data_IF_570639606679
#
_entry.id   IF_570639606679
#
_cell.length_a   1.000
_cell.length_b   1.000
_cell.length_c   1.000
_cell.angle_alpha   90.00
_cell.angle_beta   90.00
_cell.angle_gamma   90.00
#
_symmetry.space_group_name_H-M   'P 1'
#
loop_
_entity.id
_entity.type
_entity.pdbx_description
1 polymer ?
#
# COMPACT_ATOMS: atom_id res chain seq x y z
N UNK A 1 3.21 7.67 -7.97
CA UNK A 1 2.52 8.07 -9.18
C UNK A 1 1.37 8.41 -8.30
N UNK A 2 0.74 9.70 -8.54
CA UNK A 2 -0.19 10.71 -8.26
C UNK A 2 -1.55 10.74 -9.35
N UNK A 3 -2.78 10.36 -8.51
CA UNK A 3 -4.27 10.09 -9.26
C UNK A 3 -4.97 11.43 -8.44
N UNK A 4 -6.07 11.52 -9.11
CA UNK A 4 -6.81 12.38 -8.84
C UNK A 4 -8.14 12.11 -8.63
N UNK A 5 -9.32 11.79 -7.53
CA UNK A 5 -10.60 10.62 -7.37
C UNK A 5 -11.37 11.02 -8.08
N UNK A 6 -11.13 12.96 -8.50
CA UNK A 6 -12.46 13.48 -9.12
C UNK A 6 -12.69 12.60 -10.73
N UNK A 7 -11.13 12.29 -11.10
CA UNK A 7 -11.34 11.49 -12.45
C UNK A 7 -11.07 9.98 -12.23
N UNK A 8 -12.58 9.40 -11.86
CA UNK A 8 -12.54 7.99 -11.53
C UNK A 8 -12.33 7.15 -12.84
N UNK A 9 -12.32 7.20 -13.81
CA UNK A 9 -12.30 6.02 -14.85
C UNK A 9 -10.39 6.34 -14.77
N UNK A 10 -9.94 7.40 -14.54
CA UNK A 10 -8.63 7.65 -15.61
C UNK A 10 -7.70 7.17 -14.09
N UNK A 11 -8.54 7.54 -13.20
CA UNK A 11 -7.90 6.71 -11.95
C UNK A 11 -7.73 5.61 -11.85
N UNK A 12 -9.01 4.68 -12.64
CA UNK A 12 -9.11 3.06 -12.10
C UNK A 12 -7.71 2.56 -13.25
N UNK A 13 -8.01 3.33 -14.16
CA UNK A 13 -7.06 2.22 -15.33
C UNK A 13 -5.48 2.42 -15.07
N UNK A 14 -5.21 3.50 -14.33
CA UNK A 14 -3.82 4.01 -14.09
C UNK A 14 -3.55 2.90 -12.24
N UNK A 15 -4.48 3.04 -11.66
CA UNK A 15 -4.37 2.52 -10.83
C UNK A 15 -3.91 0.66 -10.90
N UNK A 16 -5.26 -0.04 -12.00
CA UNK A 16 -4.78 -1.42 -12.14
C UNK A 16 -3.32 -1.47 -12.98
N UNK A 17 -2.76 -0.60 -13.84
CA UNK A 17 -1.51 -1.09 -14.89
C UNK A 17 -0.76 -0.63 -13.83
N UNK A 18 -0.70 0.41 -12.93
CA UNK A 18 0.59 -0.43 -11.11
C UNK A 18 0.19 -1.53 -10.72
N UNK A 19 -0.73 -2.07 -10.73
CA UNK A 19 -0.55 -3.09 -10.13
C UNK A 19 -0.16 -4.17 -10.68
N UNK A 20 -0.97 -3.92 -11.80
CA UNK A 20 -0.43 -5.39 -13.11
C UNK A 20 1.42 -5.57 -13.02
N UNK A 21 1.74 -4.24 -13.32
CA UNK A 21 3.03 -3.98 -13.46
C UNK A 21 4.15 -4.13 -12.42
N UNK A 22 3.22 -3.97 -10.99
CA UNK A 22 4.12 -4.11 -9.70
C UNK A 22 5.37 -2.53 -9.32
N UNK A 23 4.23 -1.70 -9.53
CA UNK A 23 5.69 -0.31 -9.97
C UNK A 23 5.58 -0.07 -7.96
N UNK A 24 4.66 -0.43 -7.33
CA UNK A 24 5.04 0.12 -5.39
C UNK A 24 4.02 0.89 -5.92
N UNK A 25 4.47 2.31 -5.45
CA UNK A 25 3.81 3.55 -4.95
C UNK A 25 2.87 4.02 -6.01
N UNK A 26 1.25 4.11 -5.77
CA UNK A 26 0.51 4.75 -5.86
C UNK A 26 -0.36 5.97 -4.85
N UNK A 27 -0.56 7.27 -5.41
CA UNK A 27 -1.24 7.60 -4.28
C UNK A 27 -2.35 8.45 -4.98
N UNK A 28 -3.88 8.13 -4.12
CA UNK A 28 -5.05 8.58 -4.96
C UNK A 28 -5.23 10.33 -4.22
N UNK A 29 -5.14 11.33 -4.00
CA UNK A 29 -6.33 12.78 -3.82
C UNK A 29 -7.73 12.73 -4.30
N UNK A 30 -7.52 13.55 -3.11
CA UNK A 30 -9.98 13.53 -3.54
C UNK A 30 -9.97 14.37 -2.22
N UNK A 31 -11.21 15.76 -2.36
CA UNK A 31 -11.38 16.26 -0.92
C UNK A 31 -12.90 15.35 -0.82
N UNK A 32 -13.13 15.64 0.28
CA UNK A 32 -14.20 14.93 1.03
C UNK A 32 -15.21 15.04 -0.09
N UNK A 33 -16.14 13.52 -0.26
CA UNK A 33 -17.15 14.01 -1.57
C UNK A 33 -17.00 13.34 -2.38
N UNK A 34 -15.58 13.29 -2.77
CA UNK A 34 -14.86 13.03 -4.34
C UNK A 34 -15.09 11.43 -5.04
N UNK A 35 -15.40 10.80 -3.39
CA UNK A 35 -15.82 9.10 -4.26
C UNK A 35 -14.41 8.44 -4.35
N UNK A 36 -13.44 8.56 -2.98
CA UNK A 36 -12.51 7.38 -2.91
C UNK A 36 -12.74 6.39 -2.66
N UNK A 37 -13.65 6.05 -1.65
CA UNK A 37 -14.60 4.75 -1.41
C UNK A 37 -14.95 4.06 -2.44
N UNK A 38 -15.35 4.97 -3.39
CA UNK A 38 -16.09 4.31 -4.97
C UNK A 38 -14.73 3.70 -5.57
N UNK A 39 -14.10 4.52 -6.01
CA UNK A 39 -12.25 3.78 -6.52
C UNK A 39 -12.12 2.86 -5.88
N UNK A 40 -11.71 2.62 -4.45
CA UNK A 40 -11.59 1.66 -4.48
C UNK A 40 -12.10 0.29 -4.40
N UNK A 41 -12.99 0.74 -4.06
CA UNK A 41 -14.37 -0.84 -4.18
C UNK A 41 -14.20 -0.87 -5.87
N UNK A 42 -14.54 -0.13 -6.93
CA UNK A 42 -14.44 -0.78 -8.43
C UNK A 42 -12.78 -1.10 -8.29
N UNK A 43 -11.74 -0.92 -8.05
CA UNK A 43 -10.59 -1.14 -8.18
C UNK A 43 -10.69 -2.56 -7.58
N UNK A 44 -10.67 -3.08 -6.27
CA UNK A 44 -11.05 -4.30 -6.08
C UNK A 44 -11.82 -5.43 -7.29
N UNK A 45 -12.82 -4.57 -7.14
CA UNK A 45 -13.75 -5.33 -8.37
C UNK A 45 -13.39 -5.83 -9.81
N UNK A 46 -11.92 -4.93 -10.15
CA UNK A 46 -11.39 -5.63 -11.32
C UNK A 46 -10.79 -7.08 -11.33
N UNK A 47 -10.24 -7.06 -9.75
CA UNK A 47 -9.30 -8.40 -9.47
C UNK A 47 -10.42 -9.50 -9.01
N UNK A 48 -11.51 -9.08 -9.15
CA UNK A 48 -12.01 -10.63 -8.36
C UNK A 48 -12.11 -11.57 -9.42
N UNK A 49 -11.71 -11.59 -10.50
CA UNK A 49 -11.71 -12.91 -11.20
C UNK A 49 -10.18 -13.45 -11.16
N UNK A 50 -9.43 -13.02 -10.11
CA UNK A 50 -7.84 -13.25 -10.24
C UNK A 50 -7.70 -12.96 -8.97
N UNK A 51 -8.58 -13.37 -7.90
CA UNK A 51 -8.24 -13.51 -6.42
C UNK A 51 -7.47 -14.62 -5.74
N UNK A 52 -7.26 -15.36 -6.40
CA UNK A 52 -6.06 -16.39 -6.38
C UNK A 52 -4.65 -15.80 -6.80
N UNK A 53 -4.33 -14.34 -7.41
CA UNK A 53 -3.35 -14.15 -7.27
C UNK A 53 -2.79 -12.62 -6.83
N UNK A 54 -4.01 -11.51 -6.47
CA UNK A 54 -3.86 -10.81 -6.26
C UNK A 54 -4.96 -10.38 -4.89
N UNK A 55 -4.13 -10.01 -4.07
CA UNK A 55 -4.53 -9.95 -2.68
C UNK A 55 -4.51 -8.86 -2.22
N UNK A 56 -5.80 -8.12 -1.93
CA UNK A 56 -6.10 -7.30 -1.00
C UNK A 56 -5.98 -7.13 0.25
N UNK A 57 -5.30 -5.84 1.13
CA UNK A 57 -5.52 -5.85 2.37
C UNK A 57 -6.28 -3.88 2.35
N UNK A 58 -6.58 -3.55 3.77
CA UNK A 58 -7.06 -2.45 3.86
C UNK A 58 -7.02 -2.01 5.36
N UNK A 59 -6.13 -0.39 5.71
CA UNK A 59 -5.85 0.24 6.72
C UNK A 59 -6.65 1.36 6.67
N UNK A 60 -8.04 1.66 7.35
CA UNK A 60 -8.82 2.27 7.14
C UNK A 60 -8.40 3.50 7.87
N UNK A 61 -8.09 3.70 8.97
CA UNK A 61 -7.61 4.88 9.75
C UNK A 61 -5.84 4.77 10.18
N UNK A 62 -4.81 5.08 9.63
CA UNK A 62 -3.57 4.77 9.48
C UNK A 62 -3.25 5.70 10.74
N UNK A 63 -3.49 5.39 12.14
CA UNK A 63 -3.28 6.22 12.92
C UNK A 63 -2.62 5.15 14.07
N UNK A 64 -1.75 5.01 14.33
CA UNK A 64 -0.37 4.02 15.23
C UNK A 64 0.11 4.67 16.02
N UNK A 65 0.53 4.17 17.24
CA UNK A 65 1.13 4.79 18.25
C UNK A 65 2.95 4.44 18.26
N UNK A 66 3.11 3.61 17.42
CA UNK A 66 4.82 3.33 17.38
C UNK A 66 4.96 2.52 16.10
N UNK A 67 6.03 2.72 15.31
CA UNK A 67 6.51 2.07 14.38
C UNK A 67 6.53 0.40 14.39
N UNK A 68 6.93 -0.22 15.50
CA UNK A 68 6.69 -1.41 15.83
C UNK A 68 5.27 -1.93 15.65
N UNK A 69 4.17 -0.85 16.17
CA UNK A 69 3.06 -1.51 16.65
C UNK A 69 2.31 -1.54 15.04
N UNK A 70 2.74 -0.71 14.32
CA UNK A 70 2.27 -0.38 13.13
C UNK A 70 2.57 -1.64 11.93
N UNK A 71 4.15 -2.26 12.40
CA UNK A 71 4.44 -3.62 11.67
C UNK A 71 4.11 -4.82 12.40
N UNK A 72 3.73 -4.64 13.16
CA UNK A 72 3.13 -5.98 14.09
C UNK A 72 1.99 -6.16 13.63
N UNK A 73 1.13 -4.91 13.77
CA UNK A 73 -0.21 -4.56 12.78
C UNK A 73 -0.18 -5.35 11.30
N UNK A 74 0.60 -4.60 10.66
CA UNK A 74 0.94 -5.85 8.70
C UNK A 74 0.77 -6.90 9.20
N UNK A 75 1.77 -7.16 10.34
CA UNK A 75 2.16 -8.94 10.04
C UNK A 75 0.60 -9.98 10.23
N UNK A 76 0.07 -9.19 11.47
CA UNK A 76 -1.14 -9.97 11.60
C UNK A 76 -2.52 -9.68 10.49
N UNK A 77 -2.76 -8.23 9.85
CA UNK A 77 -2.97 -8.22 8.89
C UNK A 77 -3.22 -9.32 7.20
N UNK A 78 -1.42 -9.19 7.05
CA UNK A 78 -1.16 -10.37 5.99
C UNK A 78 -1.19 -11.92 6.25
N UNK A 79 -2.16 -12.02 7.56
CA UNK A 79 -2.15 -13.49 8.18
C UNK A 79 -0.89 -14.36 8.53
N UNK A 80 0.44 -13.06 8.68
CA UNK A 80 1.89 -13.88 8.95
C UNK A 80 1.54 -14.72 10.50
N UNK A 81 2.06 -15.82 10.43
CA UNK A 81 1.93 -16.45 11.81
C UNK A 81 3.32 -16.37 11.98
N UNK A 82 4.17 -15.26 12.44
CA UNK A 82 5.02 -14.88 13.11
C UNK A 82 4.88 -14.07 13.74
N UNK A 83 5.69 -13.56 15.30
CA UNK A 83 5.63 -12.55 15.88
C UNK A 83 6.92 -11.61 15.85
N UNK A 84 7.11 -10.64 15.77
CA UNK A 84 8.05 -9.81 15.67
C UNK A 84 8.25 -9.04 17.11
N UNK A 85 9.34 -9.08 17.73
CA UNK A 85 9.21 -8.32 18.80
C UNK A 85 9.82 -6.82 18.99
N UNK A 86 10.59 -6.34 17.71
CA UNK A 86 11.54 -5.65 17.37
C UNK A 86 11.13 -4.71 16.11
N UNK A 87 11.45 -3.52 15.37
CA UNK A 87 11.02 -3.03 14.30
C UNK A 87 11.88 -3.66 13.27
N UNK A 88 13.10 -4.57 13.68
CA UNK A 88 14.06 -5.60 12.52
C UNK A 88 13.45 -6.64 12.54
N UNK A 89 13.31 -7.25 13.71
CA UNK A 89 12.06 -8.53 13.04
C UNK A 89 11.28 -8.53 12.70
N UNK A 90 10.55 -7.69 12.90
CA UNK A 90 9.00 -7.28 12.30
C UNK A 90 9.48 -6.76 10.37
N UNK A 91 10.24 -6.23 10.27
CA UNK A 91 11.07 -6.00 9.13
C UNK A 91 11.43 -7.21 8.12
N UNK A 92 11.86 -7.83 8.93
CA UNK A 92 12.51 -9.17 8.19
C UNK A 92 11.45 -10.26 8.09
N UNK A 93 10.53 -9.92 9.16
CA UNK A 93 9.19 -10.88 8.90
C UNK A 93 8.59 -10.85 8.26
N UNK A 94 8.40 -9.65 7.48
CA UNK A 94 7.63 -9.27 6.66
C UNK A 94 8.19 -8.95 5.12
N UNK A 95 9.34 -8.82 5.08
CA UNK A 95 10.48 -8.91 3.84
C UNK A 95 10.03 -10.40 3.34
N UNK A 96 10.44 -11.75 4.34
CA UNK A 96 10.52 -13.07 4.21
C UNK A 96 8.63 -13.42 3.65
N UNK A 97 8.00 -13.01 3.95
CA UNK A 97 6.50 -12.96 3.62
C UNK A 97 6.27 -12.44 2.12
N UNK A 98 6.65 -11.17 1.74
CA UNK A 98 6.96 -10.57 0.49
C UNK A 98 7.37 -11.57 -0.59
N UNK A 99 8.52 -11.84 -0.23
CA UNK A 99 9.54 -12.59 -1.13
C UNK A 99 8.89 -13.86 -1.32
N UNK A 100 8.16 -14.88 -0.31
CA UNK A 100 7.39 -16.23 -0.47
C UNK A 100 6.79 -15.95 -1.57
N UNK A 101 5.53 -14.97 -0.49
CA UNK A 101 4.04 -14.69 -1.84
C UNK A 101 4.52 -14.52 -3.29
N UNK A 102 5.23 -13.46 -3.01
CA UNK A 102 5.54 -12.12 -4.80
C UNK A 102 6.28 -13.06 -5.46
N UNK A 103 7.31 -13.90 -5.01
CA UNK A 103 8.54 -14.72 -6.19
C UNK A 103 8.06 -16.12 -5.93
N UNK A 104 8.13 -16.75 -5.15
CA UNK A 104 7.81 -18.68 -4.96
C UNK A 104 6.47 -18.84 -5.54
N UNK A 105 4.92 -18.22 -5.19
CA UNK A 105 3.95 -18.14 -5.13
C UNK A 105 3.12 -17.53 -6.33
N UNK A 106 3.92 -16.60 -6.90
CA UNK A 106 3.52 -15.77 -8.00
C UNK A 106 2.66 -15.07 -7.78
N UNK A 107 2.34 -14.39 -6.56
CA UNK A 107 0.77 -13.57 -5.91
C UNK A 107 1.37 -11.82 -5.87
N UNK A 108 0.53 -10.92 -6.00
CA UNK A 108 0.48 -9.86 -5.93
C UNK A 108 -0.18 -8.97 -4.51
N UNK A 109 0.52 -8.60 -3.52
CA UNK A 109 -0.11 -8.31 -2.28
C UNK A 109 0.12 -6.86 -2.57
N UNK A 110 -1.63 -6.49 -2.10
CA UNK A 110 -1.59 -4.83 -2.45
C UNK A 110 -2.30 -4.65 -1.27
N UNK A 111 -1.71 -3.44 -0.66
CA UNK A 111 -2.49 -2.97 0.58
C UNK A 111 -2.73 -1.17 0.48
N UNK A 112 -3.96 -1.33 0.20
CA UNK A 112 -5.15 0.49 0.41
C UNK A 112 -4.80 0.58 2.24
N UNK A 113 -4.71 2.16 1.65
CA UNK A 113 -4.59 2.72 3.50
C UNK A 113 -5.33 4.21 2.90
N UNK A 114 -6.70 3.93 3.71
CA UNK A 114 -7.33 4.42 3.39
C UNK A 114 -6.93 6.08 4.57
N UNK A 115 -8.16 7.47 4.51
CA UNK A 115 -7.53 8.34 5.16
C UNK A 115 -6.30 8.61 5.62
N UNK A 116 -4.95 8.82 4.58
CA UNK A 116 -3.28 8.78 4.15
C UNK A 116 -3.23 10.43 5.05
N UNK A 117 -3.81 11.20 5.18
CA UNK A 117 -3.76 12.73 5.47
C UNK A 117 -3.61 12.27 7.00
N UNK A 118 -4.11 10.90 7.89
CA UNK A 118 -3.55 10.90 9.24
C UNK A 118 -2.38 10.16 9.43
N UNK A 119 -1.83 9.54 8.12
CA UNK A 119 -0.37 9.23 8.46
C UNK A 119 0.44 9.89 8.82
N UNK A 120 1.30 9.99 9.92
CA UNK A 120 2.19 10.65 9.86
C UNK A 120 3.91 10.33 9.40
N UNK A 121 4.28 11.50 9.25
CA UNK A 121 5.69 11.54 8.78
C UNK A 121 6.62 10.11 8.65
N UNK A 122 6.63 10.00 10.31
CA UNK A 122 7.56 9.18 10.78
C UNK A 122 7.26 7.70 10.40
N UNK A 123 5.69 7.16 9.87
CA UNK A 123 5.51 6.10 9.54
C UNK A 123 5.67 6.07 7.93
N UNK A 124 5.34 7.24 6.97
CA UNK A 124 6.00 7.27 5.84
C UNK A 124 7.53 6.67 5.91
N UNK A 125 7.83 7.04 6.30
CA UNK A 125 9.41 6.13 6.39
C UNK A 125 9.49 4.67 6.44
N UNK A 126 8.61 4.08 7.40
CA UNK A 126 8.61 2.67 7.63
C UNK A 126 7.85 1.71 6.57
N UNK A 127 6.86 2.65 5.65
CA UNK A 127 6.21 2.10 4.20
C UNK A 127 6.99 2.19 3.41
N UNK A 128 8.70 3.26 3.35
CA UNK A 128 9.46 3.40 2.11
C UNK A 128 10.42 2.27 1.91
N UNK A 129 10.41 1.89 3.51
CA UNK A 129 11.61 0.66 3.76
C UNK A 129 10.86 -0.38 3.10
N UNK A 130 9.27 -0.54 3.44
CA UNK A 130 8.95 -1.79 2.74
C UNK A 130 8.79 -2.26 1.22
N UNK A 131 8.20 -1.15 0.88
CA UNK A 131 8.60 -0.42 -0.39
C UNK A 131 10.04 -0.95 -1.34
N UNK A 132 10.93 -0.67 -0.41
CA UNK A 132 12.04 -0.97 -1.03
C UNK A 132 12.74 -2.41 -1.57
N UNK A 133 11.62 -3.59 -1.04
CA UNK A 133 11.43 -4.85 -1.29
C UNK A 133 11.39 -5.06 -2.28
N UNK A 134 12.14 -5.19 -3.01
CA UNK A 134 11.92 -5.34 -5.12
C UNK A 134 13.05 -6.86 -5.22
N UNK A 135 12.10 -7.46 -6.52
CA UNK A 135 13.35 -7.76 -7.65
C UNK A 135 13.78 -7.05 -8.45
N UNK A 136 14.62 -7.24 -9.01
CA UNK A 136 15.44 -7.00 -10.74
C UNK A 136 14.18 -6.35 -11.47
N UNK A 137 13.13 -6.73 -11.35
CA UNK A 137 12.23 -6.43 -12.43
C UNK A 137 10.82 -5.58 -11.71
N UNK A 138 10.73 -5.90 -10.77
CA UNK A 138 9.27 -5.60 -9.81
C UNK A 138 9.47 -4.96 -8.40
N UNK A 139 8.43 -4.35 -7.62
CA UNK A 139 8.18 -4.18 -6.44
C UNK A 139 7.42 -5.02 -5.90
N UNK A 140 7.54 -5.64 -4.85
CA UNK A 140 6.85 -6.72 -4.17
C UNK A 140 5.84 -6.44 -3.31
N UNK A 141 5.79 -4.85 -2.78
CA UNK A 141 4.38 -4.57 -2.22
C UNK A 141 4.14 -3.79 -3.19
N UNK A 142 2.44 -3.44 -3.09
CA UNK A 142 1.61 -2.84 -3.74
C UNK A 142 1.09 -1.32 -2.80
N UNK A 143 1.35 -0.44 -2.16
CA UNK A 143 0.79 0.71 -1.70
C UNK A 143 0.07 1.50 -2.80
N UNK A 144 -1.13 1.55 -2.17
CA UNK A 144 -1.91 2.81 -2.65
C UNK A 144 -2.56 3.19 -1.44
N UNK A 145 -2.25 4.49 -1.32
CA UNK A 145 -2.85 5.29 -0.13
C UNK A 145 -4.30 6.38 -0.84
N UNK A 146 -5.12 6.35 -0.47
CA UNK A 146 -6.07 7.45 -0.30
C UNK A 146 -6.46 8.59 0.58
N UNK A 147 -6.29 9.50 0.43
CA UNK A 147 -6.26 10.53 1.22
C UNK A 147 -6.46 12.02 0.77
N UNK A 148 -6.94 13.32 1.57
CA UNK A 148 -7.59 14.39 1.33
C UNK A 148 -5.95 14.87 0.70
N UNK A 149 -6.27 16.01 -0.06
CA UNK A 149 -4.83 16.73 -0.85
C UNK A 149 -4.15 17.16 -0.27
N UNK A 150 -3.86 17.46 1.25
CA UNK A 150 -2.88 17.94 2.12
C UNK A 150 -1.73 16.74 2.40
N UNK A 151 -2.43 15.68 1.70
CA UNK A 151 -1.28 14.22 1.89
C UNK A 151 -0.28 14.26 1.13
N UNK A 152 -1.06 14.58 0.07
CA UNK A 152 0.19 15.12 -1.63
C UNK A 152 1.53 16.10 -1.09
N UNK A 153 1.14 17.19 -0.21
CA UNK A 153 2.68 17.63 -0.65
C UNK A 153 3.32 16.90 0.91
N UNK A 154 2.75 16.54 1.73
CA UNK A 154 3.47 15.57 2.66
C UNK A 154 4.24 14.75 2.40
N UNK A 155 3.79 14.09 1.14
CA UNK A 155 4.46 12.80 0.69
C UNK A 155 5.42 13.13 -0.93
N UNK A 156 5.44 14.55 -1.37
CA UNK A 156 6.24 15.09 -2.26
C UNK A 156 7.61 15.68 -1.51
N UNK A 157 7.31 16.52 -0.21
CA UNK A 157 8.28 16.50 0.84
C UNK A 157 9.69 15.35 1.26
N UNK A 158 9.04 13.46 0.73
CA UNK A 158 9.79 12.94 1.23
C UNK A 158 10.38 12.22 -0.14
N UNK A 159 12.02 13.24 -0.43
CA UNK A 159 13.31 12.27 -1.17
C UNK A 159 12.97 10.74 -1.30
N UNK A 160 12.96 10.23 -2.41
CA UNK A 160 12.72 8.23 -2.85
C UNK A 160 11.66 8.02 -1.97
N UNK A 161 10.44 8.67 -1.89
CA UNK A 161 8.79 8.39 -1.76
C UNK A 161 8.07 7.65 -3.50
N UNK A 162 8.61 8.61 -4.14
CA UNK A 162 8.23 8.59 -5.99
C UNK A 162 8.50 7.42 -6.30
#
# INVERSE_FOLDING_TARGET
>A
MFYNATEHRQCLEGLELAIRMRRGLSVVQGGVGVGKTTVSRKLIQIFDDESDIYDFYLILDPKFESELILLQHLIELFDINEKGDSVQDCRNIIEHHLLKIGVEQGKVLILIIDEGQNLEAKYLDAFRTLLNFETDDYKLLQLIIFGQPEMGSIIKEYPNFE
#
